data_IF_419866989646
#
_entry.id   IF_419866989646
#
_cell.length_a   1.000
_cell.length_b   1.000
_cell.length_c   1.000
_cell.angle_alpha   90.00
_cell.angle_beta   90.00
_cell.angle_gamma   90.00
#
_symmetry.space_group_name_H-M   'P 1'
#
loop_
_entity.id
_entity.type
_entity.pdbx_description
1 polymer ?
#
# COMPACT_ATOMS: atom_id res chain seq x y z
N UNK A 1 15.19 -13.32 13.55
CA UNK A 1 14.01 -14.02 13.58
C UNK A 1 13.33 -12.79 12.84
N UNK A 2 12.25 -13.17 12.22
CA UNK A 2 11.16 -12.07 11.56
C UNK A 2 11.65 -10.95 10.40
N UNK A 3 12.33 -11.26 10.00
CA UNK A 3 11.88 -9.70 8.84
C UNK A 3 10.67 -9.07 8.84
N UNK A 4 10.24 -9.00 9.35
CA UNK A 4 9.14 -8.12 9.06
C UNK A 4 8.83 -7.20 7.82
N UNK A 5 8.04 -6.80 7.23
CA UNK A 5 8.15 -6.20 5.54
C UNK A 5 8.07 -4.90 5.94
N UNK A 6 9.44 -4.41 5.12
CA UNK A 6 9.80 -3.17 5.09
C UNK A 6 8.55 -2.30 4.41
N UNK A 7 7.44 -2.49 4.22
CA UNK A 7 6.63 -1.20 3.77
C UNK A 7 6.04 -0.83 5.40
N UNK A 8 6.22 -1.16 6.29
CA UNK A 8 5.52 -0.27 7.24
C UNK A 8 6.96 0.93 7.39
N UNK A 9 7.86 1.11 6.56
CA UNK A 9 8.85 2.39 6.70
C UNK A 9 8.14 3.15 5.63
N UNK A 10 7.11 2.62 5.49
CA UNK A 10 6.22 3.82 4.28
C UNK A 10 5.72 4.83 5.19
N UNK A 11 5.66 4.62 6.65
CA UNK A 11 4.74 5.22 7.14
C UNK A 11 6.00 6.65 7.26
N UNK A 12 6.81 6.54 7.88
CA UNK A 12 8.24 7.68 7.89
C UNK A 12 7.74 8.43 6.80
N UNK A 13 7.17 8.52 5.14
CA UNK A 13 6.46 9.47 4.38
C UNK A 13 5.47 9.66 4.39
N UNK A 14 5.32 10.89 5.36
CA UNK A 14 3.54 11.38 5.51
C UNK A 14 2.92 11.87 4.10
N UNK A 15 3.39 12.01 3.18
CA UNK A 15 3.04 12.36 1.92
C UNK A 15 2.21 11.46 1.28
N UNK A 16 2.96 9.73 1.24
CA UNK A 16 2.66 8.64 1.13
C UNK A 16 1.07 8.49 1.99
N UNK A 17 0.57 8.60 3.03
CA UNK A 17 -0.77 8.57 3.76
C UNK A 17 -1.00 6.62 3.33
N UNK A 18 -0.01 5.88 4.32
CA UNK A 18 0.31 5.00 4.21
C UNK A 18 -0.57 4.37 5.26
N UNK A 19 -1.13 2.90 4.09
CA UNK A 19 -2.17 2.60 5.39
C UNK A 19 -2.70 1.08 5.10
N UNK A 20 -2.38 0.20 5.94
CA UNK A 20 -3.17 -1.51 5.85
C UNK A 20 -4.67 -1.33 5.73
N UNK A 21 -5.33 -1.83 4.52
CA UNK A 21 -6.46 -1.88 4.17
C UNK A 21 -7.23 -2.73 5.46
N UNK A 22 -8.48 -2.68 5.65
CA UNK A 22 -8.86 -3.72 6.95
C UNK A 22 -10.52 -4.45 6.08
N UNK A 23 -11.10 -4.93 6.67
CA UNK A 23 -12.40 -5.44 6.18
C UNK A 23 -12.14 -6.66 4.53
N UNK A 24 -13.07 -6.20 3.59
CA UNK A 24 -12.83 -7.02 2.98
C UNK A 24 -11.55 -6.80 1.86
N UNK A 25 -10.62 -6.09 2.05
CA UNK A 25 -9.62 -5.69 1.34
C UNK A 25 -8.36 -6.28 2.38
N UNK A 26 -8.55 -6.46 3.42
CA UNK A 26 -7.74 -7.05 4.31
C UNK A 26 -6.48 -7.75 3.69
N UNK A 27 -5.02 -7.29 3.87
CA UNK A 27 -3.69 -7.69 3.68
C UNK A 27 -3.41 -6.89 2.09
N UNK A 28 -4.31 -5.89 1.67
CA UNK A 28 -3.76 -5.21 0.70
C UNK A 28 -2.97 -3.68 1.51
N UNK A 29 -2.10 -2.85 0.95
CA UNK A 29 -1.37 -2.01 1.48
C UNK A 29 -1.76 -0.80 0.45
N UNK A 30 -2.00 0.15 1.26
CA UNK A 30 -2.63 1.38 0.23
C UNK A 30 -1.85 2.54 0.63
N UNK A 31 -0.77 3.40 -1.02
CA UNK A 31 -0.22 4.98 -0.93
C UNK A 31 -0.66 5.79 -1.41
N UNK A 32 -0.97 7.27 -1.07
CA UNK A 32 -1.31 8.46 -2.26
C UNK A 32 -0.17 8.61 -3.36
N UNK A 33 -0.50 8.81 -4.06
CA UNK A 33 0.62 8.89 -5.53
C UNK A 33 0.46 10.44 -5.51
N UNK A 34 -0.77 11.14 -5.54
CA UNK A 34 -0.85 12.74 -5.81
C UNK A 34 -2.57 12.82 -4.66
N UNK A 35 -2.87 14.24 -5.01
CA UNK A 35 -4.29 14.34 -4.48
C UNK A 35 -5.38 13.91 -5.17
N UNK A 36 -4.97 13.35 -6.46
CA UNK A 36 -5.99 12.52 -6.97
C UNK A 36 -6.12 11.13 -7.24
N UNK A 37 -4.60 10.85 -6.75
CA UNK A 37 -4.71 8.76 -6.75
C UNK A 37 -4.30 8.12 -5.91
N UNK A 38 -4.79 7.17 -5.36
CA UNK A 38 -4.09 6.22 -4.76
C UNK A 38 -3.72 4.65 -5.64
N UNK A 39 -2.71 3.66 -5.58
CA UNK A 39 -2.27 2.67 -5.41
C UNK A 39 -2.65 1.85 -4.27
N UNK A 40 -3.09 0.79 -4.77
CA UNK A 40 -4.02 -0.55 -3.43
C UNK A 40 -3.03 -1.70 -4.29
N UNK A 41 -2.12 -2.17 -3.29
CA UNK A 41 -0.72 -3.19 -3.42
C UNK A 41 -1.01 -4.09 -2.47
N UNK A 42 -0.83 -5.35 -3.21
CA UNK A 42 0.02 -6.50 -2.07
C UNK A 42 1.24 -6.57 -1.79
N UNK A 43 1.66 -6.58 -0.65
CA UNK A 43 3.28 -7.13 -0.59
C UNK A 43 3.56 -8.50 -0.50
N UNK A 44 4.40 -9.05 -0.80
CA UNK A 44 4.88 -10.50 -0.33
C UNK A 44 6.89 -10.75 -0.49
N UNK A 45 7.21 -11.59 0.62
CA UNK A 45 8.29 -11.85 0.37
C UNK A 45 8.88 -13.11 -0.27
N UNK A 46 9.70 -12.48 -1.23
CA UNK A 46 9.88 -14.24 -2.37
C UNK A 46 11.39 -14.18 -2.73
N UNK A 47 11.58 -14.81 -2.50
CA UNK A 47 13.56 -15.45 -2.80
C UNK A 47 14.21 -14.03 -1.80
N UNK A 48 14.12 -13.67 -0.56
CA UNK A 48 14.59 -12.67 0.14
C UNK A 48 14.20 -11.15 -0.40
N UNK A 49 13.31 -11.09 -1.37
CA UNK A 49 12.78 -9.85 -2.15
C UNK A 49 11.31 -9.42 -1.49
N UNK A 50 11.50 -8.13 -1.06
CA UNK A 50 10.38 -7.38 -1.42
C UNK A 50 9.69 -7.48 -2.46
N UNK A 51 8.23 -7.66 -2.75
CA UNK A 51 7.72 -7.76 -4.44
C UNK A 51 6.26 -6.76 -4.01
N UNK A 52 6.00 -5.84 -4.72
CA UNK A 52 4.65 -4.87 -4.23
C UNK A 52 3.87 -5.76 -5.66
N UNK A 53 2.91 -5.88 -5.65
CA UNK A 53 1.89 -6.21 -6.77
C UNK A 53 0.54 -5.58 -6.62
N UNK A 54 0.56 -4.50 -7.81
CA UNK A 54 -0.62 -3.48 -7.70
C UNK A 54 -1.78 -3.93 -8.22
N UNK A 55 -2.44 -3.69 -6.94
CA UNK A 55 -4.09 -4.39 -7.25
C UNK A 55 -5.07 -3.92 -8.12
N UNK A 56 -5.04 -2.36 -7.35
CA UNK A 56 -5.81 -1.39 -8.05
C UNK A 56 -5.10 0.47 -7.93
N UNK A 57 -5.57 0.94 -9.03
CA UNK A 57 -5.75 2.73 -9.04
C UNK A 57 -6.99 2.98 -8.37
N UNK A 58 -6.91 3.61 -7.33
CA UNK A 58 -8.37 4.39 -7.42
C UNK A 58 -8.39 6.19 -7.56
N UNK A 59 -8.73 6.19 -8.16
CA UNK A 59 -9.20 8.17 -8.20
C UNK A 59 -10.11 8.53 -7.02
N UNK A 60 -9.40 9.53 -6.29
CA UNK A 60 -10.20 10.42 -5.38
C UNK A 60 -11.23 11.22 -5.81
N UNK A 61 -11.17 11.76 -7.11
CA UNK A 61 -12.19 12.83 -7.74
C UNK A 61 -13.31 12.38 -7.66
N UNK A 62 -13.91 11.07 -7.20
CA UNK A 62 -15.20 10.95 -6.94
C UNK A 62 -15.97 11.28 -5.68
N UNK A 63 -16.42 12.79 -5.92
CA UNK A 63 -17.80 13.35 -5.39
C UNK A 63 -18.91 12.41 -5.75
N UNK A 64 -19.17 11.74 -4.99
CA UNK A 64 -20.47 10.83 -4.88
C UNK A 64 -21.75 12.05 -4.93
#
# INVERSE_FOLDING_TARGET
MINLPDTLALMKYHSLNYEKLKGDKSGVSSVRVNDQYRIEFEDKTFENKMIATICNIIDLSNHY
#
